data_IF_684289044710
#
_entry.id   IF_684289044710
#
_cell.length_a   1.000
_cell.length_b   1.000
_cell.length_c   1.000
_cell.angle_alpha   90.00
_cell.angle_beta   90.00
_cell.angle_gamma   90.00
#
_symmetry.space_group_name_H-M   'P 1'
#
loop_
_entity.id
_entity.type
_entity.pdbx_description
1 polymer ?
#
# COMPACT_ATOMS: atom_id res chain seq x y z
N UNK A 1 8.22 -1.35 -13.26
CA UNK A 1 6.65 -0.25 -13.97
C UNK A 1 5.89 -0.70 -12.94
N UNK A 2 4.83 0.00 -12.51
CA UNK A 2 3.96 -0.33 -11.40
C UNK A 2 2.72 -0.11 -12.69
N UNK A 3 1.82 -1.74 -12.72
CA UNK A 3 0.69 -1.21 -13.87
C UNK A 3 0.10 0.14 -13.59
N UNK A 4 -0.68 0.64 -14.64
CA UNK A 4 -1.44 2.09 -14.48
C UNK A 4 -2.32 1.86 -13.52
N UNK A 5 -3.12 1.84 -12.25
CA UNK A 5 -4.00 1.95 -11.59
C UNK A 5 -5.24 2.31 -12.68
N UNK A 6 -5.27 2.87 -13.57
CA UNK A 6 -6.41 3.35 -15.24
C UNK A 6 -6.42 2.18 -16.06
N UNK A 7 -5.56 1.28 -16.40
CA UNK A 7 -4.73 0.28 -16.48
C UNK A 7 -5.78 -1.00 -16.04
N UNK A 8 -5.48 -1.52 -14.70
CA UNK A 8 -6.13 -2.16 -14.12
C UNK A 8 -7.40 -2.35 -13.63
N UNK A 9 -8.10 -1.15 -13.34
CA UNK A 9 -9.51 -1.12 -13.58
C UNK A 9 -10.27 -1.16 -14.58
N UNK A 10 -9.57 -0.64 -16.15
CA UNK A 10 -10.01 -1.34 -17.41
C UNK A 10 -9.77 -2.92 -17.33
N UNK A 11 -8.91 -3.71 -17.08
CA UNK A 11 -9.02 -4.76 -17.15
C UNK A 11 -9.65 -5.84 -16.08
N UNK A 12 -9.65 -5.26 -14.98
CA UNK A 12 -10.54 -5.93 -13.94
C UNK A 12 -12.29 -5.61 -14.18
N UNK A 13 -12.89 -4.35 -15.34
CA UNK A 13 -13.99 -4.16 -15.74
C UNK A 13 -14.59 -5.14 -17.31
N UNK A 14 -13.54 -5.41 -17.83
CA UNK A 14 -13.63 -5.98 -19.07
C UNK A 14 -13.58 -7.66 -18.73
N UNK A 15 -12.98 -7.98 -17.84
CA UNK A 15 -13.12 -9.64 -17.09
C UNK A 15 -14.56 -9.53 -16.44
N UNK A 16 -14.66 -8.94 -15.71
CA UNK A 16 -16.21 -8.94 -15.15
C UNK A 16 -17.34 -8.56 -15.95
N UNK A 17 -16.94 -8.36 -16.67
CA UNK A 17 -18.43 -7.96 -17.97
C UNK A 17 -18.36 -9.21 -18.85
N UNK A 18 -17.10 -9.92 -19.19
CA UNK A 18 -17.31 -11.44 -19.92
C UNK A 18 -17.12 -12.70 -18.81
N UNK A 19 -17.19 -11.70 -17.46
CA UNK A 19 -17.06 -13.13 -16.80
C UNK A 19 -18.43 -12.85 -15.43
N UNK A 20 -19.46 -12.64 -15.46
CA UNK A 20 -19.77 -11.75 -14.26
C UNK A 20 -19.94 -12.61 -12.88
N UNK A 21 -20.09 -11.96 -12.19
CA UNK A 21 -20.00 -12.63 -10.87
C UNK A 21 -20.76 -13.16 -9.88
N UNK A 22 -20.84 -14.75 -9.65
CA UNK A 22 -21.49 -15.64 -9.22
C UNK A 22 -22.37 -14.65 -7.77
N UNK A 23 -23.35 -15.01 -7.74
CA UNK A 23 -23.79 -14.73 -6.32
C UNK A 23 -23.10 -15.64 -5.45
N UNK A 24 -22.87 -16.59 -5.42
CA UNK A 24 -21.64 -17.29 -4.33
C UNK A 24 -20.36 -16.82 -4.59
N UNK A 25 -19.66 -16.14 -3.34
CA UNK A 25 -18.28 -15.84 -3.18
C UNK A 25 -17.72 -17.45 -3.19
N UNK A 26 -17.94 -18.62 -3.32
CA UNK A 26 -17.45 -19.96 -3.44
C UNK A 26 -16.77 -20.49 -4.51
N UNK A 27 -17.88 -20.08 -5.88
CA UNK A 27 -18.09 -20.27 -7.02
C UNK A 27 -17.04 -19.37 -8.37
N UNK A 28 -16.63 -18.27 -7.76
CA UNK A 28 -15.83 -17.20 -8.33
C UNK A 28 -14.84 -18.12 -9.09
N UNK A 29 -14.50 -18.08 -10.42
CA UNK A 29 -13.48 -18.78 -10.99
C UNK A 29 -12.18 -17.53 -10.51
N UNK A 30 -11.38 -18.46 -11.17
CA UNK A 30 -9.99 -17.58 -10.74
C UNK A 30 -9.89 -15.86 -11.14
N UNK A 31 -10.23 -15.66 -12.16
CA UNK A 31 -9.89 -14.59 -13.01
C UNK A 31 -10.80 -13.67 -12.17
N UNK A 32 -11.97 -14.17 -12.36
CA UNK A 32 -13.04 -13.16 -10.98
C UNK A 32 -12.51 -12.91 -9.83
N UNK A 33 -11.74 -13.50 -9.29
CA UNK A 33 -11.23 -13.24 -7.51
C UNK A 33 -9.93 -12.31 -8.23
N UNK A 34 -9.29 -12.63 -9.45
CA UNK A 34 -8.08 -11.62 -9.60
C UNK A 34 -8.78 -10.14 -9.92
N UNK A 35 -9.36 -10.26 -10.77
CA UNK A 35 -10.48 -8.62 -11.19
C UNK A 35 -10.30 -7.75 -9.86
N UNK A 36 -11.26 -8.77 -9.75
CA UNK A 36 -11.76 -8.05 -8.03
C UNK A 36 -10.48 -7.42 -7.18
N UNK A 37 -9.58 -8.30 -7.04
CA UNK A 37 -8.18 -7.73 -6.45
C UNK A 37 -7.85 -6.69 -6.96
N UNK A 38 -7.29 -6.83 -8.48
CA UNK A 38 -7.06 -5.39 -9.40
C UNK A 38 -8.05 -4.97 -8.97
N UNK A 39 -9.53 -4.40 -8.60
CA UNK A 39 -10.52 -3.00 -8.62
C UNK A 39 -9.98 -2.79 -7.41
N UNK A 40 -9.74 -3.51 -6.20
CA UNK A 40 -9.56 -3.48 -4.84
C UNK A 40 -8.64 -2.86 -5.08
N UNK A 41 -7.18 -2.69 -5.23
CA UNK A 41 -5.91 -2.34 -5.58
C UNK A 41 -6.23 -0.82 -5.82
N UNK A 42 -7.25 -0.83 -7.22
CA UNK A 42 -7.35 0.87 -7.73
C UNK A 42 -8.10 1.37 -7.23
N UNK A 43 -9.17 0.76 -6.25
CA UNK A 43 -9.90 1.57 -5.11
C UNK A 43 -9.50 1.89 -4.02
N UNK A 44 -8.49 1.57 -3.74
CA UNK A 44 -7.07 1.82 -2.44
C UNK A 44 -6.29 2.96 -2.92
N UNK A 45 -5.77 3.17 -4.53
CA UNK A 45 -4.83 3.88 -4.87
C UNK A 45 -5.91 4.91 -5.53
N UNK A 46 -7.14 5.38 -5.71
CA UNK A 46 -7.97 6.14 -5.58
C UNK A 46 -7.89 6.87 -4.30
N UNK A 47 -8.80 6.33 -3.42
CA UNK A 47 -8.68 6.95 -2.19
C UNK A 47 -7.59 7.06 -1.52
N UNK A 48 -6.51 6.58 -1.26
CA UNK A 48 -5.55 6.60 -0.21
C UNK A 48 -4.36 6.75 -0.92
N UNK A 49 -4.01 6.88 -2.54
CA UNK A 49 -3.08 7.33 -3.17
C UNK A 49 -2.14 8.21 -2.61
N UNK A 50 -3.16 9.36 -2.51
CA UNK A 50 -1.88 10.79 -1.93
C UNK A 50 -1.73 10.65 -0.57
N UNK A 51 -2.81 10.14 0.63
CA UNK A 51 -2.89 10.40 1.69
C UNK A 51 -1.95 9.69 2.22
N UNK A 52 -1.87 8.18 1.70
CA UNK A 52 -1.07 7.07 2.82
C UNK A 52 0.38 7.27 2.20
N UNK A 53 1.06 7.93 0.64
CA UNK A 53 2.38 8.47 0.89
C UNK A 53 2.32 10.18 1.54
N UNK A 54 1.45 10.69 2.13
CA UNK A 54 1.74 12.14 2.89
C UNK A 54 2.38 11.29 3.90
N UNK A 55 1.24 10.57 4.72
CA UNK A 55 1.63 9.86 6.21
C UNK A 55 3.13 8.97 6.35
N UNK A 56 3.10 8.48 5.41
CA UNK A 56 4.17 7.59 5.37
C UNK A 56 5.86 8.21 4.99
N UNK A 57 5.55 9.77 4.50
CA UNK A 57 6.96 10.21 4.59
C UNK A 57 6.65 11.21 5.87
N UNK A 58 5.35 11.74 6.45
CA UNK A 58 5.79 12.22 8.00
C UNK A 58 6.25 11.24 8.65
N UNK A 59 5.96 10.01 8.94
CA UNK A 59 6.50 9.35 9.77
C UNK A 59 8.09 9.15 9.44
N UNK A 60 8.35 8.96 8.32
CA UNK A 60 10.22 9.25 7.95
C UNK A 60 10.41 10.17 8.39
N UNK A 61 9.97 11.84 8.34
CA UNK A 61 10.41 12.61 8.44
C UNK A 61 10.53 13.16 9.91
N UNK A 62 10.01 12.18 10.70
CA UNK A 62 9.48 11.91 12.38
C UNK A 62 11.01 11.12 12.66
N UNK A 63 11.51 10.18 11.82
CA UNK A 63 12.44 9.34 12.30
C UNK A 63 13.63 9.36 11.91
N UNK A 64 13.94 10.80 10.78
CA UNK A 64 15.15 10.54 10.01
C UNK A 64 15.51 12.05 10.31
N UNK A 65 14.35 13.19 10.59
CA UNK A 65 14.15 14.30 10.32
C UNK A 65 14.53 14.67 8.65
N UNK A 66 13.71 16.23 8.91
CA UNK A 66 13.23 16.82 7.18
C UNK A 66 14.43 16.85 6.43
N UNK A 67 15.66 17.00 6.56
CA UNK A 67 16.77 17.42 5.67
C UNK A 67 17.13 16.21 4.93
N UNK A 68 16.69 14.97 5.90
CA UNK A 68 17.05 13.48 5.22
C UNK A 68 16.49 12.87 4.75
N UNK A 69 15.41 13.49 4.72
CA UNK A 69 13.75 12.98 3.62
C UNK A 69 13.98 13.76 2.45
N UNK A 70 14.15 14.99 2.59
CA UNK A 70 14.62 15.81 1.28
C UNK A 70 15.45 15.57 0.23
N UNK A 71 16.78 15.29 0.85
CA UNK A 71 18.15 14.81 0.31
C UNK A 71 17.84 13.60 -0.87
N UNK A 72 16.95 12.99 -0.38
CA UNK A 72 16.11 12.22 -0.84
C UNK A 72 15.28 12.47 -2.74
N UNK A 73 16.12 12.11 -3.40
CA UNK A 73 15.86 13.12 -5.28
C UNK A 73 14.79 11.65 -5.50
N UNK A 74 13.69 12.42 -6.16
CA UNK A 74 12.73 11.72 -6.87
C UNK A 74 11.07 12.33 -6.37
N UNK A 75 10.40 11.85 -7.44
CA UNK A 75 8.82 11.67 -6.57
C UNK A 75 8.47 11.14 -4.99
N UNK A 76 7.68 11.38 -4.28
CA UNK A 76 7.72 10.74 -3.13
C UNK A 76 7.26 9.27 -2.95
N UNK A 77 6.90 8.43 -3.91
CA UNK A 77 7.27 7.36 -3.54
C UNK A 77 8.61 6.60 -3.80
N UNK A 78 9.36 7.26 -4.92
CA UNK A 78 10.88 7.03 -5.28
C UNK A 78 11.76 7.38 -3.88
N UNK A 79 11.31 8.40 -3.09
CA UNK A 79 11.52 8.83 -2.02
C UNK A 79 11.38 7.43 -0.91
N UNK A 80 9.84 7.18 -0.63
CA UNK A 80 10.03 6.35 0.65
C UNK A 80 10.40 5.01 0.15
N UNK A 81 10.36 4.72 -1.21
CA UNK A 81 11.29 3.25 -1.55
C UNK A 81 12.66 3.17 -0.70
N UNK A 82 13.53 4.87 -1.59
CA UNK A 82 14.92 4.93 -0.89
C UNK A 82 14.64 4.66 0.61
N UNK A 83 14.14 5.36 0.82
CA UNK A 83 13.96 6.02 2.65
C UNK A 83 13.49 3.67 3.44
N UNK A 84 12.71 3.09 2.78
CA UNK A 84 12.93 1.82 3.46
C UNK A 84 13.70 1.16 2.93
N UNK A 85 14.40 1.00 2.27
CA UNK A 85 15.91 0.57 2.16
C UNK A 85 16.61 0.47 2.64
N UNK A 86 17.05 2.30 2.96
CA UNK A 86 17.80 2.46 4.34
C UNK A 86 17.34 1.97 5.93
N UNK A 87 16.18 2.32 5.81
CA UNK A 87 15.76 1.30 7.07
C UNK A 87 15.88 -0.03 7.24
N UNK A 88 15.50 -0.48 6.31
CA UNK A 88 15.86 -2.00 6.31
C UNK A 88 17.61 -2.44 6.58
N UNK A 89 18.06 -1.45 6.12
CA UNK A 89 19.94 -1.54 6.37
C UNK A 89 19.60 -1.13 7.49
N UNK A 90 19.36 -0.38 8.26
CA UNK A 90 19.73 0.15 9.58
C UNK A 90 19.28 -1.22 10.34
N UNK A 91 18.17 -1.74 10.67
CA UNK A 91 17.44 -2.78 10.96
C UNK A 91 18.24 -3.59 11.27
N UNK A 92 18.62 -4.17 9.90
CA UNK A 92 19.89 -5.34 9.82
C UNK A 92 21.24 -4.98 10.29
N UNK A 93 21.65 -3.84 10.41
CA UNK A 93 22.55 -3.64 11.52
C UNK A 93 22.58 -3.07 12.93
N UNK A 94 21.51 -3.47 13.42
CA UNK A 94 20.88 -3.47 15.01
C UNK A 94 21.04 -2.01 15.54
N UNK A 95 21.02 -1.14 14.54
CA UNK A 95 21.06 0.67 14.79
C UNK A 95 19.82 0.72 15.40
N UNK A 96 18.72 0.19 15.79
CA UNK A 96 17.16 0.06 15.93
C UNK A 96 16.75 -0.83 17.15
N UNK A 97 17.65 -1.51 17.70
CA UNK A 97 17.51 -2.67 18.49
C UNK A 97 16.93 -2.33 20.09
N UNK A 98 16.31 -0.46 20.44
CA UNK A 98 15.65 -0.11 21.32
C UNK A 98 14.22 0.36 20.32
N UNK A 99 13.44 0.09 21.23
CA UNK A 99 11.85 0.20 21.00
C UNK A 99 11.53 1.68 20.75
N UNK A 100 12.13 2.25 19.65
CA UNK A 100 11.52 3.49 19.12
C UNK A 100 9.97 3.34 18.86
N UNK A 101 8.72 4.14 19.66
CA UNK A 101 8.08 4.04 19.04
C UNK A 101 7.36 4.83 17.91
N UNK A 102 8.10 6.27 17.07
CA UNK A 102 8.19 6.30 15.78
C UNK A 102 8.23 5.14 14.93
N UNK A 103 9.42 4.19 15.00
CA UNK A 103 9.90 2.93 14.30
C UNK A 103 8.35 2.05 14.19
N UNK A 104 8.04 1.80 15.13
CA UNK A 104 6.97 0.59 15.38
C UNK A 104 5.91 1.45 14.56
N UNK A 105 5.53 2.41 14.85
CA UNK A 105 4.04 3.56 14.50
C UNK A 105 4.03 3.11 12.91
N UNK A 106 5.33 3.71 12.02
CA UNK A 106 5.83 3.12 10.79
C UNK A 106 5.75 1.68 10.29
N UNK A 107 6.62 1.01 10.99
CA UNK A 107 6.37 -0.14 10.73
C UNK A 107 4.60 -0.78 10.57
N UNK A 108 3.87 -0.34 11.21
CA UNK A 108 2.80 -0.78 11.20
C UNK A 108 1.47 -0.23 10.40
N UNK A 109 2.23 1.25 9.71
CA UNK A 109 1.29 1.66 9.20
C UNK A 109 1.74 1.03 7.90
N UNK A 110 2.67 0.87 7.50
CA UNK A 110 3.52 0.11 6.38
C UNK A 110 2.75 -1.47 5.81
N UNK A 111 2.19 -2.75 7.56
CA UNK A 111 2.02 -3.67 7.35
C UNK A 111 0.13 -3.11 6.76
N UNK A 112 -0.20 -2.70 7.71
CA UNK A 112 -1.57 -2.11 7.29
C UNK A 112 -1.95 -1.56 5.58
N UNK A 113 -1.13 -0.56 5.17
CA UNK A 113 -0.91 -0.42 3.49
C UNK A 113 -0.91 -1.76 3.11
N UNK A 114 0.21 -2.31 3.08
CA UNK A 114 -0.36 -3.97 2.93
C UNK A 114 -1.40 -4.93 3.03
N UNK A 115 -2.16 -4.41 3.87
CA UNK A 115 -2.68 -5.38 4.14
C UNK A 115 -4.10 -4.97 3.62
N UNK A 116 -4.46 -3.38 3.74
CA UNK A 116 -5.77 -2.91 2.51
C UNK A 116 -5.20 -3.47 1.12
N UNK A 117 -4.50 -3.43 0.87
CA UNK A 117 -4.14 -3.68 -0.80
C UNK A 117 -4.29 -4.93 -1.09
N UNK A 118 -3.67 -6.07 -0.16
CA UNK A 118 -3.59 -7.07 -0.29
C UNK A 118 -5.26 -7.97 0.14
N UNK A 119 -5.70 -7.72 0.72
CA UNK A 119 -7.44 -8.14 1.27
C UNK A 119 -8.29 -7.25 1.34
N UNK A 120 -8.97 -7.12 0.51
CA UNK A 120 -10.06 -6.19 -0.10
C UNK A 120 -11.26 -6.21 1.67
N UNK A 121 -11.49 -7.40 2.54
CA UNK A 121 -12.26 -7.17 3.38
C UNK A 121 -11.46 -6.27 4.65
N UNK A 122 -10.68 -5.95 4.19
CA UNK A 122 -10.04 -4.89 5.54
C UNK A 122 -10.66 -3.84 5.09
N UNK A 123 -10.85 -3.33 4.36
CA UNK A 123 -11.25 -2.12 4.50
C UNK A 123 -13.10 -1.92 4.70
N UNK A 124 -13.54 -3.62 4.88
CA UNK A 124 -15.02 -3.59 5.84
C UNK A 124 -14.89 -3.10 6.95
N UNK A 125 -13.73 -3.13 8.11
CA UNK A 125 -13.58 -3.46 9.04
C UNK A 125 -13.16 -2.28 9.75
N UNK A 126 -12.08 -1.25 9.21
CA UNK A 126 -11.82 0.01 8.86
C UNK A 126 -12.61 1.08 9.11
N UNK A 127 -13.95 0.81 8.14
CA UNK A 127 -14.74 1.87 7.92
C UNK A 127 -15.98 1.55 8.68
N UNK A 128 -16.38 1.02 9.27
CA UNK A 128 -17.49 1.01 9.82
C UNK A 128 -17.38 -0.13 11.21
N UNK A 129 -17.06 0.62 12.32
CA UNK A 129 -17.92 0.42 13.22
C UNK A 129 -17.92 2.34 13.81
#
# INVERSE_FOLDING_TARGET
>A
QRPDTAELERLAEAVLREHPLPDDRQDRSYEQRMALKARSIADYDRKHGAAGVVEELALFTTLYGPDAVEEVEGNDEARIEALNRRLAAEIRACKWDEASPTLIALLMQQVRARLIRTNPRYLKTTLGE
#
